data_IF_789003650010
#
_entry.id   IF_789003650010
#
_cell.length_a   1.000
_cell.length_b   1.000
_cell.length_c   1.000
_cell.angle_alpha   90.00
_cell.angle_beta   90.00
_cell.angle_gamma   90.00
#
_symmetry.space_group_name_H-M   'P 1'
#
loop_
_entity.id
_entity.type
_entity.pdbx_description
1 polymer ?
#
# COMPACT_ATOMS: atom_id res chain seq x y z
N UNK A 1 22.06 -18.39 -8.22
CA UNK A 1 20.99 -18.17 -8.67
C UNK A 1 19.97 -17.60 -7.48
N UNK A 2 20.08 -16.38 -7.61
CA UNK A 2 19.06 -15.58 -6.30
C UNK A 2 17.81 -15.49 -7.11
N UNK A 3 16.82 -16.43 -6.56
CA UNK A 3 15.00 -15.87 -7.08
C UNK A 3 15.15 -14.14 -7.06
N UNK A 4 14.32 -13.64 -7.90
CA UNK A 4 14.19 -12.27 -7.92
C UNK A 4 12.69 -11.87 -7.64
N UNK A 5 11.85 -12.68 -6.52
CA UNK A 5 10.60 -12.49 -6.11
C UNK A 5 10.67 -10.98 -5.82
N UNK A 6 8.52 -10.55 -6.89
CA UNK A 6 8.53 -9.47 -6.97
C UNK A 6 8.67 -9.11 -5.70
N UNK A 7 9.33 -7.84 -5.88
CA UNK A 7 9.25 -6.58 -4.46
C UNK A 7 7.50 -6.14 -4.16
N UNK A 8 7.47 -6.62 -2.85
CA UNK A 8 5.92 -6.44 -2.36
C UNK A 8 5.73 -4.95 -2.63
N UNK A 9 4.84 -3.85 -3.22
CA UNK A 9 4.15 -2.40 -3.26
C UNK A 9 4.58 -2.22 -1.72
N UNK A 10 4.40 -2.48 -0.87
CA UNK A 10 3.85 -2.08 0.23
C UNK A 10 5.70 -1.66 1.11
N UNK A 11 6.28 -2.40 0.94
CA UNK A 11 8.05 -2.71 1.15
C UNK A 11 8.97 -1.43 0.43
N UNK A 12 8.44 -1.58 -0.85
CA UNK A 12 8.92 -0.22 -1.87
C UNK A 12 8.51 1.07 -1.33
N UNK A 13 7.22 1.09 -0.76
CA UNK A 13 6.24 2.46 -0.40
C UNK A 13 7.39 3.00 0.88
N UNK A 14 6.64 1.88 1.94
CA UNK A 14 7.83 2.29 2.88
C UNK A 14 9.40 2.32 3.19
N UNK A 15 10.81 2.13 2.27
CA UNK A 15 11.52 2.30 1.87
C UNK A 15 11.56 3.54 1.94
N UNK A 16 10.80 4.07 0.09
CA UNK A 16 10.77 5.33 -0.03
C UNK A 16 10.11 6.48 0.49
N UNK A 17 9.08 6.43 1.53
CA UNK A 17 8.70 6.89 2.68
C UNK A 17 9.63 7.87 3.73
N UNK A 18 10.55 6.50 4.09
CA UNK A 18 11.36 6.80 4.94
C UNK A 18 12.36 7.71 5.09
N UNK A 19 12.98 7.57 3.62
CA UNK A 19 13.89 8.48 2.64
C UNK A 19 13.65 10.04 2.87
N UNK A 20 12.40 10.01 2.19
CA UNK A 20 11.39 11.00 2.35
C UNK A 20 11.43 11.72 3.52
N UNK A 21 11.05 11.20 4.68
CA UNK A 21 10.58 11.43 6.03
C UNK A 21 11.92 12.09 6.63
N UNK A 22 13.36 11.41 6.69
CA UNK A 22 14.38 11.38 7.22
C UNK A 22 14.88 13.30 6.53
N UNK A 23 14.92 13.23 5.03
CA UNK A 23 15.51 14.79 4.06
C UNK A 23 14.46 15.41 4.47
N UNK A 24 13.06 15.71 5.48
CA UNK A 24 12.17 16.08 5.66
C UNK A 24 12.12 16.52 7.36
N UNK A 25 13.22 16.16 7.94
CA UNK A 25 13.29 15.78 9.22
C UNK A 25 11.82 15.35 9.77
N UNK A 26 11.01 14.92 9.41
CA UNK A 26 9.97 14.42 10.22
C UNK A 26 9.96 13.65 12.01
N UNK A 27 9.45 14.31 12.89
CA UNK A 27 9.14 13.37 14.28
C UNK A 27 8.60 12.29 13.98
N UNK A 28 8.67 10.94 14.73
CA UNK A 28 7.71 9.97 14.93
C UNK A 28 6.33 10.15 14.95
N UNK A 29 5.98 11.23 15.25
CA UNK A 29 4.68 11.26 15.47
C UNK A 29 3.85 11.64 14.15
N UNK A 30 4.33 12.52 13.44
CA UNK A 30 4.09 12.88 12.10
C UNK A 30 4.30 11.82 10.90
N UNK A 31 5.29 11.00 11.11
CA UNK A 31 5.44 9.47 10.27
C UNK A 31 4.77 8.28 10.64
N UNK A 32 4.03 8.97 11.88
CA UNK A 32 2.96 7.58 12.21
C UNK A 32 1.92 7.95 11.87
N UNK A 33 1.54 9.52 11.96
CA UNK A 33 0.62 9.73 11.22
C UNK A 33 0.02 9.77 10.06
N UNK A 34 1.22 9.87 9.59
CA UNK A 34 1.44 10.07 7.88
C UNK A 34 1.53 8.37 7.16
N UNK A 35 1.66 7.64 7.98
CA UNK A 35 1.63 5.72 7.71
C UNK A 35 0.63 5.64 8.20
N UNK A 36 -0.22 6.13 8.64
CA UNK A 36 -1.30 5.57 8.52
C UNK A 36 -2.76 6.17 7.93
N UNK A 37 -3.54 5.05 7.48
CA UNK A 37 -4.61 5.36 6.68
C UNK A 37 -5.73 6.06 7.46
N UNK A 38 -6.57 7.18 7.53
CA UNK A 38 -7.56 7.68 8.25
C UNK A 38 -8.72 6.28 7.80
N UNK A 39 -8.94 6.01 6.63
CA UNK A 39 -9.85 5.43 6.09
C UNK A 39 -9.33 4.11 5.53
N UNK A 40 -9.62 2.93 5.51
CA UNK A 40 -9.43 1.85 4.40
C UNK A 40 -10.85 1.47 4.51
N UNK A 41 -11.68 0.92 2.92
CA UNK A 41 -12.69 0.59 3.11
C UNK A 41 -12.07 -1.04 1.63
N UNK A 42 -12.93 -1.92 2.29
CA UNK A 42 -12.30 -3.02 1.65
C UNK A 42 -14.83 -3.25 1.37
N UNK A 43 -14.42 -3.75 -0.14
CA UNK A 43 -15.62 -3.71 -0.39
C UNK A 43 -16.01 -5.38 -1.44
N UNK A 44 -17.22 -5.50 -1.90
CA UNK A 44 -17.51 -6.87 -2.49
C UNK A 44 -18.06 -5.87 -3.74
N UNK A 45 -17.57 -6.46 -4.67
CA UNK A 45 -18.30 -5.71 -6.29
C UNK A 45 -18.72 -7.21 -7.08
N UNK A 46 -19.75 -7.30 -7.19
CA UNK A 46 -20.32 -8.61 -7.61
C UNK A 46 -20.67 -8.40 -9.40
N UNK A 47 -19.91 -8.90 -10.18
CA UNK A 47 -20.12 -8.68 -12.04
C UNK A 47 -20.94 -9.70 -12.65
N UNK A 48 -20.95 -9.25 -13.43
CA UNK A 48 -22.45 -9.89 -14.21
C UNK A 48 -21.37 -9.84 -15.41
N UNK A 49 -21.15 -11.62 -15.55
CA UNK A 49 -20.46 -11.65 -16.80
C UNK A 49 -21.04 -11.94 -17.83
N UNK A 50 -20.21 -12.36 -19.23
CA UNK A 50 -21.04 -11.86 -20.43
C UNK A 50 -21.60 -13.65 -20.70
N UNK A 51 -21.40 -14.56 -19.77
CA UNK A 51 -22.04 -15.40 -19.84
C UNK A 51 -23.30 -15.19 -19.07
N UNK A 52 -23.48 -14.33 -18.51
CA UNK A 52 -24.45 -14.71 -17.57
C UNK A 52 -24.82 -15.10 -15.89
N UNK A 53 -23.57 -15.15 -15.84
CA UNK A 53 -23.05 -15.89 -14.23
C UNK A 53 -22.58 -14.22 -14.19
N UNK A 54 -22.82 -14.56 -12.30
CA UNK A 54 -22.70 -13.67 -11.07
C UNK A 54 -21.43 -14.04 -10.34
N UNK A 55 -19.99 -13.36 -10.52
CA UNK A 55 -18.87 -13.58 -9.28
C UNK A 55 -18.73 -12.67 -8.99
#
# INVERSE_FOLDING_TARGET
MGSSAPLNPREIVERNFDRAAERLGLNAEQQMMLKTPFREVKVDVPVRMDDGSLK
#
